data_IF_747637838803
#
_entry.id   IF_747637838803
#
_cell.length_a   1.000
_cell.length_b   1.000
_cell.length_c   1.000
_cell.angle_alpha   90.00
_cell.angle_beta   90.00
_cell.angle_gamma   90.00
#
_symmetry.space_group_name_H-M   'P 1'
#
loop_
_entity.id
_entity.type
_entity.pdbx_description
1 polymer ?
#
# COMPACT_ATOMS: atom_id res chain seq x y z
N UNK A 1 17.62 -14.13 0.80
CA UNK A 1 16.87 -15.21 0.85
C UNK A 1 16.25 -15.52 -0.75
N UNK A 2 16.47 -17.10 -0.53
CA UNK A 2 16.10 -17.44 -1.64
C UNK A 2 15.09 -16.95 -2.53
N UNK A 3 15.39 -16.88 -3.82
CA UNK A 3 13.59 -16.58 -4.50
C UNK A 3 13.48 -17.57 -5.26
N UNK A 4 12.22 -17.73 -4.91
CA UNK A 4 11.37 -18.57 -5.55
C UNK A 4 10.96 -18.61 -6.82
N UNK A 5 11.63 -19.73 -7.67
CA UNK A 5 11.18 -19.25 -8.84
C UNK A 5 9.45 -19.24 -9.44
N UNK A 6 9.25 -18.45 -10.23
CA UNK A 6 7.64 -18.08 -10.48
C UNK A 6 7.40 -18.83 -11.32
N UNK A 7 6.13 -19.91 -10.61
CA UNK A 7 5.46 -20.89 -12.14
C UNK A 7 4.95 -19.88 -13.49
N UNK A 8 4.61 -19.19 -12.53
CA UNK A 8 3.63 -18.49 -13.76
C UNK A 8 4.50 -17.67 -15.03
N UNK A 9 5.86 -17.37 -14.58
CA UNK A 9 6.82 -16.94 -15.58
C UNK A 9 6.27 -15.75 -15.59
N UNK A 10 5.66 -15.05 -15.18
CA UNK A 10 5.63 -13.61 -15.20
C UNK A 10 6.57 -12.37 -14.36
N UNK A 11 7.09 -11.37 -14.76
CA UNK A 11 7.95 -10.62 -14.23
C UNK A 11 8.02 -10.59 -12.79
N UNK A 12 8.50 -10.28 -12.39
CA UNK A 12 8.12 -9.44 -10.69
C UNK A 12 8.98 -8.18 -10.94
N UNK A 13 7.71 -6.97 -10.87
CA UNK A 13 8.04 -5.63 -11.19
C UNK A 13 8.20 -4.73 -9.91
N UNK A 14 9.00 -3.95 -9.64
CA UNK A 14 9.20 -3.37 -7.93
C UNK A 14 9.95 -1.89 -8.31
N UNK A 15 9.67 -1.22 -7.85
CA UNK A 15 9.88 0.35 -7.47
C UNK A 15 9.28 0.87 -6.11
N UNK A 16 10.60 1.97 -5.96
CA UNK A 16 10.30 2.28 -4.58
C UNK A 16 10.65 4.23 -4.94
N UNK A 17 9.93 4.42 -4.04
CA UNK A 17 10.20 6.13 -3.64
C UNK A 17 9.97 6.71 -2.28
N UNK A 18 11.00 7.53 -1.54
CA UNK A 18 11.16 7.96 -0.77
C UNK A 18 10.36 9.07 -0.63
N UNK A 19 9.65 9.12 0.20
CA UNK A 19 8.32 10.64 0.34
C UNK A 19 8.38 11.37 1.91
N UNK A 20 8.32 12.35 1.86
CA UNK A 20 8.10 13.49 3.13
C UNK A 20 7.20 14.50 2.78
N UNK A 21 6.72 14.40 4.28
CA UNK A 21 5.84 15.93 4.41
C UNK A 21 4.36 15.08 4.24
N UNK A 22 3.42 15.04 4.51
CA UNK A 22 2.38 14.63 4.20
C UNK A 22 1.79 15.14 2.91
N UNK A 23 1.18 16.72 2.98
CA UNK A 23 0.68 17.30 2.05
C UNK A 23 1.36 17.35 0.77
N UNK A 24 2.95 16.89 1.28
CA UNK A 24 3.52 17.02 -0.64
C UNK A 24 3.75 15.16 -0.54
N UNK A 25 3.40 14.36 0.31
CA UNK A 25 3.65 13.28 -0.50
C UNK A 25 2.49 11.95 -1.02
N UNK A 26 1.09 12.29 -0.51
CA UNK A 26 0.22 11.94 -1.11
C UNK A 26 -0.33 12.07 -2.44
N UNK A 27 0.17 13.49 -3.37
CA UNK A 27 -0.09 13.61 -4.43
C UNK A 27 0.85 12.90 -5.27
N UNK A 28 2.06 13.10 -5.28
CA UNK A 28 2.89 11.73 -5.84
C UNK A 28 2.99 10.75 -5.30
N UNK A 29 2.30 10.30 -4.32
CA UNK A 29 2.19 8.49 -4.17
C UNK A 29 1.12 8.41 -4.98
N UNK A 30 -0.19 8.87 -5.19
CA UNK A 30 -0.56 8.36 -6.06
C UNK A 30 -0.15 8.80 -7.38
N UNK A 31 0.53 9.35 -7.53
CA UNK A 31 0.55 9.82 -9.26
C UNK A 31 1.29 8.46 -9.80
N UNK A 32 2.75 7.96 -9.16
CA UNK A 32 3.84 7.09 -9.14
C UNK A 32 3.26 5.95 -9.27
N UNK A 33 1.83 5.33 -7.88
CA UNK A 33 1.03 4.42 -7.67
C UNK A 33 0.78 4.14 -9.32
N UNK A 34 -0.27 5.22 -9.89
CA UNK A 34 -0.84 4.70 -10.69
C UNK A 34 0.25 4.83 -12.23
N UNK A 35 1.16 5.29 -12.33
CA UNK A 35 2.00 5.19 -13.49
C UNK A 35 2.90 3.69 -13.17
N UNK A 36 2.55 3.17 -12.49
CA UNK A 36 3.66 2.20 -12.03
C UNK A 36 2.62 0.79 -12.70
N UNK A 37 1.19 0.75 -12.32
CA UNK A 37 0.16 -0.24 -12.40
C UNK A 37 -0.26 -0.21 -14.05
N UNK A 38 -0.42 1.50 -14.28
CA UNK A 38 -0.48 1.41 -15.53
C UNK A 38 0.29 1.12 -16.59
N UNK A 39 1.68 0.91 -16.50
CA UNK A 39 2.65 0.76 -17.09
C UNK A 39 2.91 -0.90 -17.20
N UNK A 40 2.31 -1.56 -16.16
CA UNK A 40 2.65 -3.11 -15.77
C UNK A 40 1.19 -3.72 -16.68
N UNK A 41 0.37 -2.95 -17.09
CA UNK A 41 -0.91 -3.94 -17.79
C UNK A 41 -2.21 -2.59 -18.06
N UNK A 42 -2.24 -2.63 -19.55
CA UNK A 42 -3.26 -1.75 -20.22
C UNK A 42 -4.70 -2.33 -19.78
N UNK A 43 -5.02 -3.56 -19.26
CA UNK A 43 -6.45 -3.64 -18.85
C UNK A 43 -6.65 -3.73 -17.75
N UNK A 44 -5.87 -3.10 -16.90
CA UNK A 44 -6.75 -3.24 -15.42
C UNK A 44 -7.46 -2.35 -15.15
N UNK A 45 -8.78 -2.90 -14.53
CA UNK A 45 -9.95 -2.51 -14.07
C UNK A 45 -9.30 -1.24 -13.20
N UNK A 46 -10.82 -0.30 -13.68
CA UNK A 46 -10.54 1.56 -12.86
C UNK A 46 -10.89 0.81 -11.27
N UNK A 47 -11.81 0.15 -11.34
CA UNK A 47 -12.04 -0.25 -9.77
C UNK A 47 -10.76 -0.68 -8.80
N UNK A 48 -10.31 -1.90 -9.63
CA UNK A 48 -8.92 -2.22 -9.37
C UNK A 48 -7.63 -0.87 -9.05
N UNK A 49 -7.73 -0.47 -9.94
CA UNK A 49 -6.87 1.04 -9.71
C UNK A 49 -7.36 1.61 -8.82
N UNK A 50 -8.70 2.09 -8.84
CA UNK A 50 -8.39 3.09 -7.21
C UNK A 50 -8.84 2.58 -6.15
N UNK A 51 -8.74 1.16 -5.88
CA UNK A 51 -8.55 0.07 -4.61
C UNK A 51 -7.16 0.69 -4.29
N UNK A 52 -6.32 0.24 -5.63
CA UNK A 52 -4.82 0.43 -5.13
C UNK A 52 -4.49 1.81 -4.71
N UNK A 53 -5.00 2.86 -5.40
CA UNK A 53 -4.40 3.91 -4.62
C UNK A 53 -4.84 4.86 -3.80
N UNK A 54 -6.02 3.75 -3.19
CA UNK A 54 -6.66 4.40 -1.53
C UNK A 54 -5.81 3.60 -0.69
N UNK A 55 -5.60 2.46 -1.02
CA UNK A 55 -4.32 1.78 -0.42
C UNK A 55 -2.87 2.50 0.14
N UNK A 56 -2.38 2.99 -0.84
CA UNK A 56 -1.29 3.51 -0.65
C UNK A 56 -1.53 4.83 -0.17
N UNK A 57 -2.35 5.65 -0.30
CA UNK A 57 -2.65 6.87 0.42
C UNK A 57 -2.51 6.91 1.58
N UNK A 58 -3.53 5.23 2.17
CA UNK A 58 -3.76 5.50 3.50
C UNK A 58 -2.52 4.91 4.11
N UNK A 59 -1.72 4.55 3.59
CA UNK A 59 -0.39 3.44 4.35
C UNK A 59 0.63 4.35 4.52
N UNK A 60 0.68 5.36 3.02
CA UNK A 60 1.60 6.71 3.40
C UNK A 60 1.09 7.80 4.28
N UNK A 61 -0.31 7.78 4.53
CA UNK A 61 -0.71 9.08 5.19
C UNK A 61 -0.38 8.56 6.76
N UNK A 62 -0.68 7.38 7.03
CA UNK A 62 -0.77 6.18 8.45
C UNK A 62 1.02 6.46 8.51
N UNK A 63 1.76 6.34 7.91
CA UNK A 63 3.20 6.21 7.82
C UNK A 63 3.31 7.42 8.31
N UNK A 64 3.02 8.95 7.27
CA UNK A 64 3.96 9.86 7.72
C UNK A 64 2.74 10.46 9.25
N UNK A 65 1.90 10.10 9.60
CA UNK A 65 1.21 10.65 10.61
C UNK A 65 1.87 10.11 11.85
N UNK A 66 2.41 8.96 11.92
CA UNK A 66 3.37 8.48 13.26
C UNK A 66 4.41 8.38 13.35
N UNK A 67 5.52 9.19 12.37
CA UNK A 67 6.62 9.00 12.43
C UNK A 67 7.15 10.14 11.23
N UNK A 68 8.14 10.84 12.07
CA UNK A 68 8.35 12.08 11.37
C UNK A 68 9.80 11.68 10.41
N UNK A 69 9.79 12.48 9.38
CA UNK A 69 10.84 11.55 8.76
C UNK A 69 9.85 10.90 7.57
N UNK A 70 11.19 10.97 6.40
CA UNK A 70 10.26 10.50 5.09
C UNK A 70 10.30 8.99 5.53
N UNK A 71 9.12 8.11 4.10
CA UNK A 71 9.25 6.72 4.92
C UNK A 71 9.18 6.24 2.90
N UNK A 72 9.10 5.19 2.70
CA UNK A 72 9.57 4.50 1.47
C UNK A 72 8.08 3.98 1.39
N UNK A 73 7.81 4.24 -0.39
CA UNK A 73 6.67 3.00 -0.43
C UNK A 73 7.49 2.40 -1.41
N UNK A 74 6.84 1.21 -1.19
CA UNK A 74 7.37 0.55 -2.48
C UNK A 74 6.52 -0.24 -2.90
N UNK A 75 6.14 -0.50 -4.48
CA UNK A 75 5.42 -1.52 -5.28
C UNK A 75 5.82 -2.40 -5.96
N UNK A 76 5.58 -3.87 -5.34
CA UNK A 76 5.83 -4.54 -6.27
C UNK A 76 5.03 -5.54 -7.04
N UNK A 77 4.56 -6.06 -8.35
CA UNK A 77 3.55 -6.84 -8.99
C UNK A 77 4.26 -7.93 -8.96
N UNK A 78 3.86 -9.30 -8.52
CA UNK A 78 4.27 -10.71 -8.69
C UNK A 78 2.63 -11.52 -9.14
N UNK A 79 2.63 -12.05 -10.79
CA UNK A 79 1.45 -12.27 -11.02
C UNK A 79 0.41 -11.22 -10.90
N UNK A 80 -0.84 -11.89 -10.59
CA UNK A 80 -2.01 -10.87 -10.15
C UNK A 80 -1.94 -10.63 -9.47
N UNK A 81 -0.99 -10.41 -8.65
CA UNK A 81 -1.09 -9.68 -6.61
C UNK A 81 -0.06 -8.34 -7.34
N UNK A 82 -0.53 -7.16 -6.26
CA UNK A 82 0.30 -6.27 -6.11
C UNK A 82 0.72 -6.04 -4.67
N UNK A 83 1.90 -6.08 -4.08
CA UNK A 83 2.33 -5.72 -2.78
C UNK A 83 2.78 -4.05 -2.45
N UNK A 84 1.99 -3.49 -1.47
CA UNK A 84 2.21 -1.68 -1.46
C UNK A 84 2.68 -2.16 -0.25
N UNK A 85 3.64 -1.37 -0.10
CA UNK A 85 4.73 -1.71 0.96
C UNK A 85 5.03 0.13 1.70
N UNK A 86 4.97 0.43 3.00
CA UNK A 86 5.44 1.83 3.61
C UNK A 86 5.97 0.78 4.70
N UNK A 87 7.22 1.42 4.37
CA UNK A 87 8.28 1.47 5.75
C UNK A 87 8.50 2.90 6.34
N UNK A 88 8.30 2.85 7.51
CA UNK A 88 8.74 4.76 8.12
C UNK A 88 9.51 4.41 9.16
N UNK A 89 9.87 5.42 10.46
CA UNK A 89 10.73 5.25 11.69
C UNK A 89 9.89 4.76 12.99
N UNK A 90 8.79 4.74 13.05
CA UNK A 90 8.52 4.14 14.02
C UNK A 90 8.10 3.09 14.45
N UNK A 91 8.23 2.44 15.71
CA UNK A 91 8.19 1.41 16.07
C UNK A 91 6.92 0.94 16.22
N UNK A 92 5.80 1.41 16.40
CA UNK A 92 4.50 1.52 16.92
C UNK A 92 3.43 0.98 15.99
N UNK A 93 3.09 -0.38 16.03
CA UNK A 93 2.32 -0.47 14.84
C UNK A 93 1.32 0.45 14.79
N UNK A 94 0.43 -0.23 13.84
CA UNK A 94 -0.57 0.70 13.51
C UNK A 94 -1.75 0.21 13.88
N UNK A 95 -2.71 0.72 14.33
CA UNK A 95 -4.02 0.58 14.85
C UNK A 95 -5.38 1.65 14.39
N UNK A 96 -6.20 1.07 14.85
CA UNK A 96 -7.55 1.21 14.44
C UNK A 96 -7.70 2.67 15.42
N UNK A 97 -8.31 3.68 15.39
CA UNK A 97 -8.69 4.50 16.02
C UNK A 97 -10.04 4.88 16.25
N UNK A 98 -10.97 5.05 17.42
CA UNK A 98 -12.22 5.55 16.92
C UNK A 98 -12.57 6.62 15.66
N UNK A 99 -13.39 6.55 15.33
CA UNK A 99 -13.57 7.80 13.88
C UNK A 99 -13.90 8.87 14.36
N UNK A 100 -12.96 9.86 14.33
CA UNK A 100 -13.05 11.12 14.75
C UNK A 100 -13.74 12.35 13.30
N UNK A 101 -14.80 12.39 13.16
CA UNK A 101 -15.25 13.08 11.68
C UNK A 101 -14.74 14.21 12.17
N UNK A 102 -14.07 15.32 13.67
CA UNK A 102 -14.08 16.42 13.12
C UNK A 102 -12.47 16.71 12.46
N UNK A 103 -11.58 15.22 12.63
CA UNK A 103 -10.47 15.60 12.41
C UNK A 103 -10.45 14.66 10.98
N UNK A 104 -10.97 14.87 10.51
CA UNK A 104 -11.14 13.95 9.05
C UNK A 104 -11.01 12.77 8.73
N UNK A 105 -11.35 12.11 10.06
CA UNK A 105 -11.72 10.51 9.20
C UNK A 105 -10.39 9.57 9.83
N UNK A 106 -9.48 10.00 10.34
CA UNK A 106 -8.22 9.34 10.83
C UNK A 106 -8.36 8.00 11.15
N UNK A 107 -9.38 7.26 11.44
CA UNK A 107 -9.74 6.23 12.05
C UNK A 107 -10.44 5.07 11.02
N UNK A 108 -10.56 5.93 9.82
CA UNK A 108 -11.51 4.68 8.97
C UNK A 108 -10.24 4.28 8.01
N UNK A 109 -9.49 4.66 7.51
CA UNK A 109 -8.47 4.63 6.74
C UNK A 109 -7.81 3.11 6.89
N UNK A 110 -7.42 2.30 8.42
CA UNK A 110 -6.88 1.22 8.34
C UNK A 110 -8.02 0.35 7.91
N UNK A 111 -9.27 0.37 8.14
CA UNK A 111 -10.29 -0.44 7.94
C UNK A 111 -10.48 -0.76 6.83
N UNK A 112 -10.65 0.58 5.94
CA UNK A 112 -10.56 0.24 4.91
C UNK A 112 -9.50 -0.39 4.18
N UNK A 113 -8.58 -0.21 4.33
CA UNK A 113 -7.01 -1.14 3.94
C UNK A 113 -7.40 -2.28 4.21
N UNK A 114 -7.51 -3.06 5.37
CA UNK A 114 -7.72 -4.33 5.61
C UNK A 114 -9.16 -4.08 4.75
N UNK A 115 -10.40 -3.73 4.19
CA UNK A 115 -10.97 -4.20 3.47
C UNK A 115 -10.73 -4.61 1.81
N UNK A 116 -10.00 -3.48 1.82
CA UNK A 116 -9.49 -3.81 0.43
C UNK A 116 -8.14 -4.80 -0.05
N UNK A 117 -7.70 -4.96 1.08
CA UNK A 117 -6.30 -5.94 0.75
C UNK A 117 -6.78 -7.60 1.36
N UNK A 118 -6.02 -8.67 0.38
CA UNK A 118 -6.21 -9.76 0.39
C UNK A 118 -5.41 -10.25 1.97
N UNK A 119 -4.66 -9.36 2.53
CA UNK A 119 -3.37 -9.71 3.71
C UNK A 119 -2.83 -8.22 4.07
N UNK A 120 -2.92 -7.78 5.13
CA UNK A 120 -1.90 -7.10 5.71
C UNK A 120 -1.08 -7.39 6.41
N UNK A 121 0.19 -7.19 6.82
CA UNK A 121 0.84 -7.53 7.58
C UNK A 121 2.30 -6.14 7.57
N UNK A 122 2.11 -6.53 9.45
CA UNK A 122 3.18 -5.31 9.90
C UNK A 122 4.60 -5.74 10.05
N UNK A 123 5.75 -5.36 9.49
CA UNK A 123 6.80 -6.21 10.16
C UNK A 123 7.61 -5.05 10.91
N UNK A 124 8.16 -4.97 12.80
CA UNK A 124 8.37 -4.10 13.01
C UNK A 124 10.44 -4.38 13.09
N UNK A 125 10.89 -3.73 13.02
CA UNK A 125 12.61 -3.61 12.65
C UNK A 125 13.42 -3.00 13.88
N UNK A 126 12.95 -3.39 15.21
CA UNK A 126 13.47 -3.12 15.84
C UNK A 126 13.33 -1.49 16.22
N UNK A 127 14.06 -0.35 17.00
CA UNK A 127 13.95 0.49 17.07
C UNK A 127 14.40 1.63 15.69
N UNK A 128 14.37 0.64 14.43
CA UNK A 128 14.69 1.25 13.17
C UNK A 128 13.25 1.36 12.38
N UNK A 129 12.39 1.20 13.30
CA UNK A 129 11.11 1.62 12.12
C UNK A 129 10.31 0.33 12.02
N UNK A 130 9.40 0.62 11.23
CA UNK A 130 8.48 -0.66 11.07
C UNK A 130 7.91 -0.83 9.11
N UNK A 131 7.39 -1.64 8.61
CA UNK A 131 6.71 -1.66 7.40
C UNK A 131 6.01 -2.64 7.52
N UNK A 132 4.84 -2.05 6.92
CA UNK A 132 3.43 -2.21 6.82
C UNK A 132 3.32 -2.75 5.07
N UNK A 133 3.00 -3.99 4.94
CA UNK A 133 2.59 -4.56 3.74
C UNK A 133 1.45 -5.05 3.34
N UNK A 134 0.77 -4.34 2.41
CA UNK A 134 -0.59 -4.99 1.80
C UNK A 134 -0.39 -5.32 0.75
N UNK A 135 -1.46 -7.07 0.39
CA UNK A 135 -1.15 -7.08 -0.73
C UNK A 135 -2.66 -7.37 -1.02
N UNK A 136 -2.78 -6.68 -2.65
CA UNK A 136 -4.07 -6.66 -3.31
C UNK A 136 -4.29 -7.83 -4.67
N UNK A 137 -5.22 -8.19 -4.78
CA UNK A 137 -5.57 -9.35 -5.82
C UNK A 137 -6.01 -8.16 -6.84
N UNK A 138 -4.76 -8.58 -7.95
CA UNK A 138 -5.18 -7.30 -9.49
C UNK A 138 -6.15 -7.98 -10.17
N UNK A 139 -6.08 -9.63 -10.34
CA UNK A 139 -6.78 -10.55 -11.26
C UNK A 139 -8.00 -9.94 -11.54
N UNK A 140 -8.56 -9.75 -13.02
CA UNK A 140 -9.58 -9.51 -13.36
C UNK A 140 -10.39 -9.88 -13.38
N UNK A 141 -11.76 -9.61 -13.51
CA UNK A 141 -12.42 -10.51 -13.23
C UNK A 141 -13.07 -11.44 -11.93
N UNK A 142 -12.12 -11.49 -11.01
CA UNK A 142 -12.64 -12.04 -9.68
C UNK A 142 -13.33 -10.60 -8.85
N UNK A 143 -14.11 -11.20 -8.49
CA UNK A 143 -15.26 -10.14 -8.02
C UNK A 143 -14.89 -10.45 -6.57
N UNK A 144 -14.77 -9.42 -5.49
CA UNK A 144 -14.41 -9.29 -4.58
C UNK A 144 -15.94 -9.91 -3.68
N UNK A 145 -15.90 -10.97 -2.59
CA UNK A 145 -16.87 -11.23 -1.81
C UNK A 145 -18.22 -10.43 -1.53
N UNK A 146 -19.00 -9.65 -1.90
CA UNK A 146 -19.73 -8.94 -1.41
C UNK A 146 -20.09 -8.48 -0.26
N UNK A 147 -20.11 -9.48 0.55
CA UNK A 147 -20.81 -9.98 1.63
C UNK A 147 -21.23 -8.74 2.33
#
# INVERSE_FOLDING_TARGET
>A
VQRVEEPSGLPVRSQSWELTGLRRALGPARDHARQFLEAGSDDLAEDLLQDALVVVAELVSNAIRHAPGPCVLTLSQDGGRLLVSVRDGSASSPAPRPPDLSAGGGGFGWHLVQRLSERVEVYTHGESGKTVTATLVLVGGVKRCEV
#
